data_IF_010869336952
#
_entry.id   IF_010869336952
#
_cell.length_a   1.000
_cell.length_b   1.000
_cell.length_c   1.000
_cell.angle_alpha   90.00
_cell.angle_beta   90.00
_cell.angle_gamma   90.00
#
_symmetry.space_group_name_H-M   'P 1'
#
loop_
_entity.id
_entity.type
_entity.pdbx_description
1 polymer ?
#
# COMPACT_ATOMS: atom_id res chain seq x y z
N UNK A 1 37.14 73.62 2.78
CA UNK A 1 37.25 73.30 1.49
C UNK A 1 37.61 72.22 0.84
N UNK A 2 38.90 71.95 0.88
CA UNK A 2 39.74 71.07 0.09
C UNK A 2 39.24 69.25 0.51
N UNK A 3 38.75 68.92 1.82
CA UNK A 3 37.82 67.74 2.26
C UNK A 3 37.16 67.42 1.28
N UNK A 4 35.77 68.44 1.20
CA UNK A 4 34.92 68.14 0.14
C UNK A 4 35.08 67.77 -1.10
N UNK A 5 35.86 68.78 -1.77
CA UNK A 5 36.53 68.54 -3.39
C UNK A 5 36.81 67.04 -3.40
N UNK A 6 37.31 66.31 -2.68
CA UNK A 6 37.78 65.09 -2.35
C UNK A 6 36.95 64.10 -2.43
N UNK A 7 35.70 64.33 -1.42
CA UNK A 7 34.61 63.29 -0.97
C UNK A 7 33.96 63.14 -2.32
N UNK A 8 33.81 64.69 -2.73
CA UNK A 8 32.87 64.46 -4.19
C UNK A 8 33.78 64.03 -5.72
N UNK A 9 34.57 64.02 -5.36
CA UNK A 9 35.67 63.47 -6.90
C UNK A 9 36.11 62.00 -6.62
N UNK A 10 35.52 61.48 -5.27
CA UNK A 10 35.81 59.97 -5.11
C UNK A 10 34.47 59.63 -5.39
N UNK A 11 33.27 60.31 -5.28
CA UNK A 11 31.91 59.71 -5.07
C UNK A 11 31.76 59.66 -6.63
N UNK A 12 32.27 60.71 -7.58
CA UNK A 12 32.22 60.20 -9.31
C UNK A 12 32.91 59.27 -9.95
N UNK A 13 34.55 59.16 -8.95
CA UNK A 13 34.81 58.26 -9.55
C UNK A 13 34.78 56.44 -9.01
N UNK A 14 33.46 56.07 -8.00
CA UNK A 14 32.98 55.14 -7.86
C UNK A 14 31.49 55.03 -8.55
N UNK A 15 30.86 56.37 -9.07
CA UNK A 15 29.95 56.19 -9.56
C UNK A 15 30.40 55.97 -11.06
N UNK A 16 31.28 56.38 -11.69
CA UNK A 16 31.93 56.04 -13.03
C UNK A 16 32.00 54.34 -13.10
N UNK A 17 32.77 54.23 -12.06
CA UNK A 17 33.26 52.95 -12.41
C UNK A 17 32.28 51.95 -12.21
N UNK A 18 30.95 52.27 -11.58
CA UNK A 18 29.95 51.11 -11.51
C UNK A 18 29.12 51.40 -12.71
N UNK A 19 29.10 52.39 -13.27
CA UNK A 19 28.64 52.72 -14.94
C UNK A 19 29.54 51.81 -15.63
N UNK A 20 30.69 52.00 -15.98
CA UNK A 20 31.45 50.99 -16.84
C UNK A 20 30.98 49.16 -16.77
N UNK A 21 30.31 48.87 -15.54
CA UNK A 21 30.15 47.33 -15.48
C UNK A 21 28.38 47.43 -16.31
N UNK A 22 27.52 48.59 -16.63
CA UNK A 22 26.70 47.94 -17.94
C UNK A 22 27.51 47.56 -19.07
N UNK A 23 28.24 46.58 -19.11
CA UNK A 23 28.96 46.33 -20.20
C UNK A 23 28.11 45.71 -21.21
N UNK A 24 28.05 46.87 -22.74
CA UNK A 24 27.17 46.67 -23.96
C UNK A 24 27.89 45.07 -24.13
N UNK A 25 27.38 44.00 -23.93
CA UNK A 25 27.63 42.66 -24.24
C UNK A 25 28.03 42.91 -25.58
N UNK A 26 28.86 42.76 -26.85
CA UNK A 26 28.07 42.89 -27.98
C UNK A 26 27.52 41.70 -28.49
N UNK A 27 26.64 42.07 -29.84
CA UNK A 27 25.61 41.12 -30.05
C UNK A 27 25.73 39.77 -30.55
N UNK A 28 27.38 39.21 -30.89
CA UNK A 28 27.81 38.24 -31.18
C UNK A 28 28.05 37.52 -29.88
N UNK A 29 28.67 38.48 -28.68
CA UNK A 29 28.58 37.42 -27.43
C UNK A 29 27.64 37.13 -26.51
N UNK A 30 26.24 37.89 -27.05
CA UNK A 30 24.84 37.51 -26.69
C UNK A 30 24.29 36.70 -27.23
N UNK A 31 24.56 36.34 -28.36
CA UNK A 31 24.42 35.80 -29.81
C UNK A 31 24.75 34.14 -29.69
N UNK A 32 26.22 34.08 -28.92
CA UNK A 32 27.38 32.56 -28.75
C UNK A 32 26.30 32.54 -27.85
N UNK A 33 26.23 32.74 -26.30
CA UNK A 33 25.62 32.44 -25.12
C UNK A 33 24.40 32.24 -25.55
N UNK A 34 23.39 32.57 -26.03
CA UNK A 34 22.41 32.43 -26.49
C UNK A 34 21.94 30.77 -27.36
N UNK A 35 23.09 30.78 -28.21
CA UNK A 35 23.15 29.70 -28.54
C UNK A 35 22.96 28.42 -27.83
N UNK A 36 24.52 28.57 -27.17
CA UNK A 36 25.29 27.94 -26.22
C UNK A 36 23.67 27.74 -25.20
N UNK A 37 23.03 28.47 -24.41
CA UNK A 37 22.00 28.37 -23.92
C UNK A 37 20.64 27.09 -24.74
N UNK A 38 20.18 27.38 -25.56
CA UNK A 38 19.53 26.77 -26.70
C UNK A 38 20.26 25.18 -26.83
N UNK A 39 21.11 24.94 -26.82
CA UNK A 39 21.72 23.71 -27.14
C UNK A 39 22.27 23.33 -25.71
N UNK A 40 22.07 23.70 -24.61
CA UNK A 40 22.25 23.05 -22.98
C UNK A 40 21.16 21.89 -22.90
N UNK A 41 21.92 20.76 -22.56
CA UNK A 41 21.17 19.68 -21.98
C UNK A 41 19.46 19.64 -21.13
N UNK A 42 18.63 19.39 -21.63
CA UNK A 42 17.10 19.14 -20.70
C UNK A 42 16.10 20.59 -20.68
N UNK A 43 16.87 21.91 -22.02
CA UNK A 43 16.33 22.95 -22.10
C UNK A 43 15.12 22.42 -22.78
N UNK A 44 14.09 23.09 -22.94
CA UNK A 44 12.40 23.12 -23.59
C UNK A 44 12.01 21.95 -23.88
N UNK A 45 12.34 21.09 -22.96
CA UNK A 45 11.98 19.73 -22.49
C UNK A 45 10.99 19.73 -21.59
N UNK A 46 9.34 19.34 -21.79
CA UNK A 46 8.69 19.06 -20.54
C UNK A 46 9.56 18.15 -19.20
N UNK A 47 8.94 18.54 -18.19
CA UNK A 47 9.38 17.85 -17.08
C UNK A 47 9.37 15.99 -17.41
N UNK A 48 8.11 15.61 -18.00
CA UNK A 48 8.17 14.11 -18.63
C UNK A 48 8.91 13.77 -19.33
N UNK A 49 9.72 14.41 -20.25
CA UNK A 49 10.40 13.93 -21.31
C UNK A 49 11.62 13.85 -20.95
N UNK A 50 12.27 14.70 -19.75
CA UNK A 50 14.01 14.68 -18.90
C UNK A 50 14.23 13.50 -18.27
N UNK A 51 13.56 12.38 -18.61
CA UNK A 51 13.53 10.88 -17.91
C UNK A 51 13.34 11.13 -15.96
N UNK A 52 13.28 10.29 -15.53
CA UNK A 52 13.34 10.32 -13.68
C UNK A 52 14.32 11.24 -13.46
N UNK A 53 14.11 12.07 -12.56
CA UNK A 53 14.90 12.81 -11.78
C UNK A 53 15.87 11.78 -11.08
N UNK A 54 17.52 12.20 -10.96
CA UNK A 54 18.03 11.28 -9.83
C UNK A 54 17.18 11.02 -8.31
N UNK A 55 17.23 10.05 -8.56
CA UNK A 55 16.73 9.39 -6.80
C UNK A 55 17.61 9.01 -6.06
N UNK A 56 17.68 9.70 -4.95
CA UNK A 56 18.79 9.22 -3.89
C UNK A 56 17.49 9.23 -2.84
N UNK A 57 18.07 7.50 -2.21
CA UNK A 57 17.09 7.61 -0.45
C UNK A 57 17.75 8.55 0.40
N UNK A 58 16.44 8.57 1.02
CA UNK A 58 17.24 9.28 2.12
C UNK A 58 16.82 7.93 3.52
N UNK A 59 16.51 6.61 3.15
CA UNK A 59 16.74 5.78 4.03
C UNK A 59 18.12 4.99 4.31
N UNK A 60 18.06 4.49 5.69
CA UNK A 60 19.16 4.08 5.72
C UNK A 60 19.35 2.41 4.92
N UNK A 61 20.13 1.78 4.55
CA UNK A 61 20.72 1.24 3.90
C UNK A 61 20.49 -0.64 4.78
N UNK A 62 21.02 0.12 6.10
CA UNK A 62 21.39 -1.14 6.94
C UNK A 62 19.98 -1.12 7.58
N UNK A 63 19.17 -0.70 7.86
CA UNK A 63 18.23 -0.37 8.28
C UNK A 63 17.00 -1.15 7.55
N UNK A 64 16.90 -0.91 6.77
CA UNK A 64 15.95 -1.41 5.15
C UNK A 64 16.54 -2.97 5.03
N UNK A 65 17.47 -3.26 5.01
CA UNK A 65 18.03 -4.98 5.31
C UNK A 65 17.97 -5.53 6.19
N UNK A 66 17.75 -4.94 7.37
CA UNK A 66 17.34 -5.86 8.69
C UNK A 66 15.93 -5.93 8.43
N UNK A 67 15.14 -4.73 8.07
CA UNK A 67 13.70 -4.95 7.97
C UNK A 67 13.27 -6.13 7.39
N UNK A 68 14.08 -5.88 5.73
CA UNK A 68 13.82 -6.94 4.72
C UNK A 68 14.32 -8.58 5.41
N UNK A 69 15.12 -8.97 5.95
CA UNK A 69 16.04 -10.03 6.70
C UNK A 69 14.69 -10.45 7.59
N UNK A 70 14.14 -10.00 8.61
CA UNK A 70 12.93 -10.05 9.51
C UNK A 70 11.58 -10.47 8.97
N UNK A 71 11.33 -9.41 7.67
CA UNK A 71 10.57 -9.88 6.89
C UNK A 71 10.26 -11.25 6.53
N UNK A 72 11.49 -12.02 5.37
CA UNK A 72 11.72 -13.10 4.82
C UNK A 72 11.68 -14.12 6.34
N UNK A 73 12.01 -13.51 7.57
CA UNK A 73 12.30 -14.81 8.19
C UNK A 73 10.33 -15.07 9.36
N UNK A 74 9.93 -14.01 8.83
CA UNK A 74 8.50 -13.96 9.81
C UNK A 74 7.26 -15.34 9.36
N UNK A 75 7.17 -15.65 10.43
CA UNK A 75 5.95 -17.13 10.33
C UNK A 75 4.72 -16.86 8.98
N UNK A 76 5.14 -17.65 8.70
CA UNK A 76 3.91 -17.95 6.80
C UNK A 76 3.88 -16.49 6.31
N UNK A 77 5.12 -16.58 6.06
CA UNK A 77 5.25 -15.35 5.33
C UNK A 77 5.46 -15.98 3.58
N UNK A 78 4.83 -15.76 2.51
CA UNK A 78 4.27 -16.74 0.94
C UNK A 78 3.48 -17.90 1.15
N UNK A 79 3.20 -18.23 2.74
CA UNK A 79 2.68 -19.49 2.18
C UNK A 79 0.60 -18.89 1.83
N UNK A 80 0.16 -19.90 1.16
CA UNK A 80 -1.07 -19.60 0.77
C UNK A 80 -2.08 -20.34 1.80
N UNK A 81 -3.27 -19.39 1.92
CA UNK A 81 -4.14 -19.54 3.39
C UNK A 81 -4.09 -21.59 4.04
N UNK A 82 -4.43 -22.40 2.76
CA UNK A 82 -4.28 -23.52 2.71
C UNK A 82 -3.19 -24.20 2.80
N UNK A 83 -2.50 -23.61 3.08
CA UNK A 83 -0.91 -24.16 3.57
C UNK A 83 -0.61 -23.80 4.62
N UNK A 84 -1.42 -23.20 5.71
CA UNK A 84 -1.06 -22.34 6.83
C UNK A 84 -1.67 -23.80 8.29
N UNK A 85 -2.52 -24.58 7.61
CA UNK A 85 -2.76 -25.68 8.88
C UNK A 85 -4.28 -25.39 8.60
N UNK A 86 -5.14 -26.18 9.15
CA UNK A 86 -6.36 -26.29 9.23
C UNK A 86 -6.89 -24.37 9.68
N UNK A 87 -7.36 -23.44 9.58
CA UNK A 87 -7.65 -22.61 10.41
C UNK A 87 -8.60 -23.07 11.74
N UNK A 88 -8.58 -22.24 13.00
CA UNK A 88 -9.05 -22.73 13.86
C UNK A 88 -10.70 -22.95 14.16
N UNK A 89 -11.01 -23.84 14.17
CA UNK A 89 -12.36 -24.13 14.10
C UNK A 89 -12.95 -24.04 15.54
N UNK A 90 -13.62 -23.22 16.45
CA UNK A 90 -14.15 -22.72 17.64
C UNK A 90 -15.55 -22.83 17.49
N UNK A 91 -15.80 -23.71 17.75
CA UNK A 91 -17.36 -24.26 17.84
C UNK A 91 -18.24 -23.37 18.96
N UNK A 92 -19.58 -22.72 18.96
CA UNK A 92 -20.09 -21.94 19.83
C UNK A 92 -21.13 -23.20 20.66
N UNK A 93 -21.34 -23.92 20.05
CA UNK A 93 -21.97 -24.89 20.98
C UNK A 93 -21.26 -26.34 21.53
N UNK A 94 -22.09 -26.41 22.60
CA UNK A 94 -21.68 -27.61 23.26
C UNK A 94 -21.78 -29.21 22.35
N UNK A 95 -20.15 -29.56 22.55
CA UNK A 95 -20.21 -31.00 21.84
C UNK A 95 -21.35 -32.33 22.01
N UNK A 96 -21.55 -32.18 23.63
CA UNK A 96 -22.60 -33.12 23.66
C UNK A 96 -23.99 -32.84 23.09
N UNK A 97 -24.55 -31.39 23.04
CA UNK A 97 -25.52 -31.36 22.41
C UNK A 97 -25.93 -31.54 21.32
N UNK A 98 -24.34 -31.17 20.48
CA UNK A 98 -24.63 -31.64 18.81
C UNK A 98 -24.65 -32.81 18.76
N UNK A 99 -23.90 -33.73 19.73
CA UNK A 99 -24.02 -35.13 19.64
C UNK A 99 -25.09 -35.71 19.53
N UNK A 100 -26.04 -35.58 20.94
CA UNK A 100 -27.60 -35.92 21.04
C UNK A 100 -28.31 -35.55 19.93
N UNK A 101 -28.66 -34.68 19.43
CA UNK A 101 -28.92 -33.75 17.63
C UNK A 101 -28.87 -34.94 16.77
N UNK A 102 -27.87 -35.20 17.00
CA UNK A 102 -27.36 -36.00 15.76
C UNK A 102 -27.55 -37.44 15.63
N UNK A 103 -27.54 -38.18 16.87
CA UNK A 103 -27.99 -39.75 17.29
C UNK A 103 -29.87 -39.04 16.48
N UNK A 104 -30.34 -37.95 17.45
CA UNK A 104 -31.99 -37.79 16.91
C UNK A 104 -32.06 -37.76 16.00
N UNK A 105 -31.26 -37.19 15.31
CA UNK A 105 -31.95 -36.54 14.01
C UNK A 105 -31.32 -38.27 12.67
N UNK A 106 -30.61 -38.60 13.25
CA UNK A 106 -29.82 -40.29 12.70
C UNK A 106 -31.03 -41.20 12.70
N UNK A 107 -31.91 -41.24 14.13
CA UNK A 107 -32.56 -42.27 14.73
C UNK A 107 -33.94 -41.63 14.19
N UNK A 108 -34.32 -40.74 13.44
CA UNK A 108 -35.83 -40.34 13.29
C UNK A 108 -36.14 -41.02 12.05
N UNK A 109 -37.56 -41.93 12.47
CA UNK A 109 -38.38 -42.69 11.42
C UNK A 109 -38.27 -42.36 9.95
N UNK A 110 -37.97 -41.21 9.37
CA UNK A 110 -38.06 -40.12 8.33
C UNK A 110 -37.24 -39.90 7.58
N UNK A 111 -35.73 -40.45 7.98
CA UNK A 111 -34.74 -40.55 7.46
C UNK A 111 -34.47 -40.64 6.10
N UNK A 112 -35.42 -41.74 5.62
CA UNK A 112 -35.02 -43.14 4.45
C UNK A 112 -36.12 -42.24 3.55
N UNK A 113 -36.85 -41.02 3.71
CA UNK A 113 -37.52 -40.37 2.74
C UNK A 113 -37.22 -39.86 1.96
N UNK A 114 -37.41 -39.80 0.42
CA UNK A 114 -36.33 -39.27 -0.96
C UNK A 114 -37.19 -38.29 -0.89
N UNK A 115 -36.56 -37.09 -1.68
CA UNK A 115 -36.80 -35.64 -1.66
C UNK A 115 -38.01 -35.31 -2.50
N UNK A 116 -38.48 -36.12 -3.30
CA UNK A 116 -39.77 -36.26 -3.76
C UNK A 116 -41.05 -36.25 -3.26
N UNK A 117 -41.02 -36.89 -1.74
CA UNK A 117 -42.01 -37.21 -1.20
C UNK A 117 -42.01 -36.09 -0.13
N UNK A 118 -41.32 -34.65 -0.01
CA UNK A 118 -40.62 -33.71 0.58
C UNK A 118 -41.03 -32.19 -0.36
N UNK A 119 -41.71 -33.10 -1.60
CA UNK A 119 -42.14 -31.61 -2.75
C UNK A 119 -43.46 -30.99 -1.97
N UNK A 120 -43.74 -29.26 -1.65
CA UNK A 120 -45.33 -29.26 -1.12
C UNK A 120 -45.81 -29.83 -0.13
N UNK A 121 -44.71 -30.43 0.42
CA UNK A 121 -44.96 -31.56 1.69
C UNK A 121 -44.91 -31.41 2.29
N UNK A 122 -45.04 -31.65 3.98
CA UNK A 122 -44.23 -32.02 4.98
C UNK A 122 -44.32 -33.16 5.27
N UNK A 123 -43.11 -34.21 6.00
CA UNK A 123 -43.50 -35.58 6.59
C UNK A 123 -43.52 -35.52 8.12
N UNK A 124 -44.06 -36.00 8.23
CA UNK A 124 -44.58 -36.42 9.71
C UNK A 124 -44.49 -37.57 10.00
N UNK A 125 -43.66 -38.33 10.75
CA UNK A 125 -43.38 -39.33 10.85
C UNK A 125 -44.21 -39.74 12.44
N UNK A 126 -45.77 -40.87 12.26
CA UNK A 126 -46.45 -40.88 13.46
C UNK A 126 -45.49 -41.87 14.44
N UNK A 127 -44.49 -42.53 14.03
CA UNK A 127 -43.27 -43.47 14.74
C UNK A 127 -42.68 -43.02 15.71
N UNK A 128 -42.83 -43.32 17.09
CA UNK A 128 -41.24 -42.38 18.22
C UNK A 128 -40.43 -42.51 18.10
N UNK A 129 -39.33 -42.04 18.11
CA UNK A 129 -38.37 -42.03 17.33
C UNK A 129 -37.45 -42.76 19.09
N UNK A 130 -36.30 -43.84 18.47
CA UNK A 130 -36.31 -44.61 20.18
C UNK A 130 -35.13 -44.10 20.70
N UNK A 131 -34.37 -43.14 20.41
CA UNK A 131 -33.09 -42.27 20.65
C UNK A 131 -34.13 -41.35 21.78
N UNK A 132 -34.93 -40.67 21.18
CA UNK A 132 -36.09 -39.78 22.51
C UNK A 132 -36.35 -40.54 23.39
N UNK A 133 -37.38 -41.89 22.95
CA UNK A 133 -38.03 -42.77 23.96
C UNK A 133 -36.85 -43.08 25.01
N UNK A 134 -35.80 -43.36 24.33
CA UNK A 134 -34.52 -44.27 25.36
C UNK A 134 -34.18 -43.13 26.62
N UNK A 135 -34.04 -41.78 25.94
CA UNK A 135 -34.02 -41.11 26.91
C UNK A 135 -34.38 -40.37 28.25
N UNK A 136 -36.12 -40.38 27.44
CA UNK A 136 -37.33 -40.09 28.43
C UNK A 136 -37.88 -41.08 29.04
N UNK A 137 -37.33 -42.27 29.43
CA UNK A 137 -38.01 -43.46 30.34
C UNK A 137 -37.06 -44.16 31.06
N UNK A 138 -35.98 -42.37 32.04
CA UNK A 138 -35.12 -42.55 32.81
C UNK A 138 -35.78 -41.20 34.16
#
# INVERSE_FOLDING_TARGET
MKTTRLAIAAALAVLALSSANAQQRTREAVEAEAIAAAHAKDQNVTRGSRGADPFTSTADAEAVYKQAVETAHAPNQNVTRGSRGADPFTSSRDPAQVYQEAMATAAAPDQNVTSGSRVNSKVISTMQNPVLQSAQGK
#
